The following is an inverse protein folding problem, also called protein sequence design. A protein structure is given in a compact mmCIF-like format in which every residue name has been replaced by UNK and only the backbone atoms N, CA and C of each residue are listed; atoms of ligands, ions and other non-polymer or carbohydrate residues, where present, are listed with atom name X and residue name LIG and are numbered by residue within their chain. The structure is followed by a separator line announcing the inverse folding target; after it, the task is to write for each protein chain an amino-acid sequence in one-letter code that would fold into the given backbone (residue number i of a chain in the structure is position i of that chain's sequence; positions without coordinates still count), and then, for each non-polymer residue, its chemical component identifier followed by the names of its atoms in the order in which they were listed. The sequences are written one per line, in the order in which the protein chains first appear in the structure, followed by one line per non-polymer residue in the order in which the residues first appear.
data_IF_591337790715
#
_entry.id   IF_591337790715
#
_cell.length_a   1.000
_cell.length_b   1.000
_cell.length_c   1.000
_cell.angle_alpha   90.00
_cell.angle_beta   90.00
_cell.angle_gamma   90.00
#
_symmetry.space_group_name_H-M   'P 1'
#
loop_
_entity.id
_entity.type
_entity.pdbx_description
1 polymer ?
#
# COMPACT_ATOMS: atom_id res chain seq x y z
N UNK A 1 10.00 -7.79 25.83
CA UNK A 1 8.98 -7.82 24.35
C UNK A 1 7.91 -9.13 23.79
N UNK A 2 6.65 -9.02 23.49
CA UNK A 2 5.85 -9.83 23.65
C UNK A 2 5.81 -10.21 22.10
N UNK A 3 5.98 -11.55 21.44
CA UNK A 3 5.77 -11.87 20.11
C UNK A 3 4.51 -11.81 19.57
N UNK A 4 4.63 -11.02 18.23
CA UNK A 4 2.91 -11.10 17.46
C UNK A 4 3.37 -11.55 15.76
N UNK A 5 3.04 -12.41 15.50
CA UNK A 5 2.75 -12.52 13.88
C UNK A 5 2.65 -11.19 13.16
N UNK A 6 2.89 -11.31 11.60
CA UNK A 6 2.67 -10.74 10.88
C UNK A 6 0.72 -10.17 10.71
N UNK A 7 0.58 -11.06 10.27
CA UNK A 7 -0.55 -11.49 9.97
C UNK A 7 -1.80 -10.23 11.17
N UNK A 8 -1.21 -10.72 12.49
CA UNK A 8 -2.08 -10.42 13.40
C UNK A 8 -1.50 -8.93 13.53
N UNK A 9 -0.55 -8.61 13.13
CA UNK A 9 -0.35 -7.13 13.74
C UNK A 9 -0.70 -5.98 12.80
N UNK A 10 -0.71 -6.24 11.13
CA UNK A 10 -1.59 -5.67 10.38
C UNK A 10 -3.08 -5.98 10.51
N UNK A 11 -3.74 -6.49 10.53
CA UNK A 11 -4.70 -7.35 10.84
C UNK A 11 -5.56 -6.14 12.30
N UNK A 12 -4.78 -5.85 13.55
CA UNK A 12 -4.74 -4.75 14.41
C UNK A 12 -4.67 -3.35 14.12
N UNK A 13 -3.44 -2.92 12.63
CA UNK A 13 -3.26 -2.12 12.55
C UNK A 13 -4.73 -1.37 11.79
N UNK A 14 -4.90 -2.23 10.32
CA UNK A 14 -5.68 -2.20 9.67
C UNK A 14 -7.03 -1.80 10.03
N UNK A 15 -7.56 -2.28 11.31
CA UNK A 15 -8.90 -2.41 11.96
C UNK A 15 -8.54 -1.18 12.82
N UNK A 16 -7.82 -0.74 13.37
CA UNK A 16 -7.75 0.81 14.06
C UNK A 16 -8.03 1.79 13.18
N UNK A 17 -7.15 2.01 11.75
CA UNK A 17 -7.08 2.59 10.44
C UNK A 17 -8.25 2.67 10.30
N UNK A 18 -8.94 1.64 9.85
CA UNK A 18 -10.42 1.83 9.34
C UNK A 18 -11.61 2.45 10.27
N UNK A 19 -11.38 2.56 11.52
CA UNK A 19 -12.22 2.93 12.59
C UNK A 19 -12.23 4.57 13.18
N UNK A 20 -10.99 4.97 12.34
CA UNK A 20 -10.75 6.46 11.99
C UNK A 20 -10.87 7.37 11.02
N UNK A 21 -11.08 6.42 10.04
CA UNK A 21 -11.45 7.27 8.38
C UNK A 21 -12.29 8.43 8.73
N UNK A 22 -11.88 9.47 8.00
CA UNK A 22 -12.98 10.00 7.82
C UNK A 22 -13.25 9.97 6.18
N UNK A 23 -14.73 10.67 6.00
CA UNK A 23 -15.57 10.84 4.62
C UNK A 23 -14.55 10.71 3.59
N UNK A 24 -13.69 10.90 3.07
CA UNK A 24 -12.80 11.58 2.03
C UNK A 24 -11.97 10.48 1.91
N UNK A 25 -11.39 10.16 2.82
CA UNK A 25 -10.67 8.78 3.11
C UNK A 25 -11.01 7.79 2.76
N UNK A 26 -12.53 7.79 2.67
CA UNK A 26 -12.95 6.30 2.21
C UNK A 26 -13.91 6.38 1.16
N UNK A 27 -14.25 7.81 0.64
CA UNK A 27 -14.41 7.42 -0.61
C UNK A 27 -13.16 7.42 -1.90
N UNK A 28 -11.69 7.79 -1.42
CA UNK A 28 -10.45 7.77 -2.03
C UNK A 28 -10.41 6.19 -1.77
N UNK A 29 -10.61 5.48 -0.96
CA UNK A 29 -10.40 4.21 -1.03
C UNK A 29 -11.10 3.44 -1.91
N UNK A 30 -13.03 3.66 -1.65
CA UNK A 30 -13.36 3.01 -2.71
C UNK A 30 -13.63 3.37 -4.12
N UNK A 31 -13.16 4.69 -3.99
CA UNK A 31 -12.94 4.87 -5.65
C UNK A 31 -11.68 3.96 -6.37
N UNK A 32 -10.85 3.89 -5.37
CA UNK A 32 -9.20 2.88 -6.08
C UNK A 32 -9.74 1.87 -5.85
N UNK A 33 -10.09 0.77 -4.90
CA UNK A 33 -10.65 -0.10 -4.80
C UNK A 33 -12.04 -0.85 -5.80
N UNK A 34 -12.23 -0.37 -5.86
CA UNK A 34 -13.96 -1.08 -6.34
C UNK A 34 -14.32 -1.70 -7.71
N UNK A 35 -13.38 -1.22 -8.34
CA UNK A 35 -13.10 -2.43 -9.65
C UNK A 35 -12.33 -3.65 -9.20
N UNK A 36 -12.15 -3.58 -8.55
CA UNK A 36 -10.88 -5.39 -8.37
C UNK A 36 -12.43 -6.57 -8.21
N UNK A 37 -11.14 -7.25 -9.20
CA UNK A 37 -12.09 -8.67 -9.69
C UNK A 37 -11.75 -9.88 -9.38
N UNK A 38 -11.51 -11.07 -9.99
CA UNK A 38 -10.82 -12.44 -10.07
C UNK A 38 -9.55 -12.28 -10.45
N UNK A 39 -9.03 -11.37 -11.39
CA UNK A 39 -7.62 -11.29 -11.80
C UNK A 39 -6.63 -10.65 -10.58
N UNK A 40 -7.73 -10.07 -9.72
CA UNK A 40 -6.74 -9.36 -8.42
C UNK A 40 -6.68 -10.50 -7.30
N UNK A 41 -5.15 -11.14 -6.67
CA UNK A 41 -5.24 -12.32 -5.60
C UNK A 41 -6.00 -11.91 -4.19
N UNK A 42 -6.09 -10.09 -4.28
CA UNK A 42 -7.22 -9.98 -3.13
C UNK A 42 -8.45 -9.63 -3.27
N UNK A 43 -9.05 -10.40 -4.10
CA UNK A 43 -10.52 -10.32 -4.34
C UNK A 43 -10.59 -11.36 -4.07
N UNK A 44 -9.78 -12.42 -3.65
CA UNK A 44 -10.30 -13.92 -3.28
C UNK A 44 -10.48 -13.81 -1.93
N UNK A 45 -9.99 -13.13 -1.04
CA UNK A 45 -9.96 -12.67 0.35
C UNK A 45 -11.62 -12.05 0.56
N UNK A 46 -12.14 -12.00 0.00
CA UNK A 46 -13.57 -11.12 0.48
C UNK A 46 -14.64 -11.88 0.43
N UNK A 47 -15.63 -11.64 0.82
CA UNK A 47 -16.68 -12.56 1.22
C UNK A 47 -17.87 -12.70 -0.44
N UNK A 48 -18.51 -13.78 -0.55
CA UNK A 48 -19.02 -14.25 -1.64
C UNK A 48 -19.95 -12.90 -1.89
N UNK A 49 -21.06 -12.42 -0.92
CA UNK A 49 -21.46 -11.29 -1.05
C UNK A 49 -20.75 -10.06 -1.56
N UNK A 50 -19.62 -9.75 -0.84
CA UNK A 50 -19.09 -8.40 -1.25
C UNK A 50 -18.04 -8.69 -2.91
N UNK A 51 -17.89 -9.90 -3.43
CA UNK A 51 -17.54 -10.09 -4.80
C UNK A 51 -18.53 -9.95 -5.67
N UNK A 52 -19.89 -10.63 -5.59
CA UNK A 52 -20.83 -10.57 -5.77
C UNK A 52 -21.42 -8.67 -6.07
N UNK A 53 -21.30 -8.07 -5.07
CA UNK A 53 -21.56 -6.98 -5.06
C UNK A 53 -20.66 -5.58 -6.22
N UNK A 54 -19.31 -6.39 -6.24
CA UNK A 54 -18.68 -5.48 -7.24
C UNK A 54 -18.56 -6.19 -8.32
N UNK A 55 -18.73 -7.03 -8.92
CA UNK A 55 -18.77 -7.36 -10.37
C UNK A 55 -20.08 -7.21 -10.76
N UNK A 56 -21.06 -6.83 -9.67
CA UNK A 56 -22.39 -6.70 -10.18
C UNK A 56 -22.75 -4.50 -10.54
N UNK A 57 -21.84 -4.20 -9.98
CA UNK A 57 -21.70 -2.22 -9.66
C UNK A 57 -20.69 -1.92 -10.56
N UNK A 58 -20.67 -1.55 -12.09
CA UNK A 58 -19.34 -0.70 -11.56
C UNK A 58 -19.01 0.60 -11.52
N UNK A 59 -20.01 1.23 -10.70
CA UNK A 59 -19.71 2.43 -10.13
C UNK A 59 -20.05 2.40 -8.20
N UNK A 60 -18.63 3.19 -7.62
CA UNK A 60 -18.42 3.40 -6.60
C UNK A 60 -19.90 3.66 -5.86
N UNK A 61 -19.96 3.53 -4.66
CA UNK A 61 -21.34 3.88 -3.67
C UNK A 61 -21.13 5.47 -3.33
N UNK A 62 -22.19 5.82 -3.43
CA UNK A 62 -22.19 7.44 -3.15
C UNK A 62 -22.46 7.05 -1.27
N UNK A 63 -23.03 6.64 -0.63
CA UNK A 63 -23.02 6.55 0.76
C UNK A 63 -21.54 5.65 1.45
N UNK A 64 -20.30 6.32 1.18
CA UNK A 64 -19.21 5.49 1.88
C UNK A 64 -18.97 5.25 3.05
N UNK A 65 -20.31 5.95 4.45
CA UNK A 65 -20.18 5.48 5.21
C UNK A 65 -21.14 4.34 5.75
N UNK A 66 -21.64 2.95 4.87
CA UNK A 66 -22.09 2.52 4.92
C UNK A 66 -21.32 1.17 5.04
N UNK A 67 -21.56 0.27 6.40
CA UNK A 67 -19.93 -0.43 7.24
C UNK A 67 -20.17 -1.59 5.90
N UNK A 68 -21.49 -2.07 4.91
CA UNK A 68 -21.36 -2.68 4.22
C UNK A 68 -19.79 -3.33 3.13
N UNK A 69 -19.66 -1.71 3.29
CA UNK A 69 -17.99 -1.61 2.34
C UNK A 69 -16.76 -1.67 3.73
N UNK A 70 -17.01 -2.21 4.62
CA UNK A 70 -15.69 -1.91 5.23
C UNK A 70 -15.22 -3.37 5.10
N UNK A 71 -15.52 -4.19 4.45
CA UNK A 71 -14.63 -5.63 3.85
C UNK A 71 -13.46 -4.71 3.01
N UNK A 72 -13.86 -4.44 1.71
CA UNK A 72 -13.09 -3.71 1.19
C UNK A 72 -12.20 -2.79 1.39
N UNK A 73 -12.61 -2.41 2.27
CA UNK A 73 -11.68 -1.23 2.68
C UNK A 73 -11.05 -1.51 3.77
N UNK A 74 -11.29 -2.78 4.73
CA UNK A 74 -9.99 -4.11 4.80
C UNK A 74 -9.00 -4.64 4.18
N UNK A 75 -9.48 -4.98 3.20
CA UNK A 75 -8.60 -5.00 2.02
C UNK A 75 -7.57 -4.11 1.41
N UNK A 76 -8.08 -2.68 1.34
CA UNK A 76 -7.51 -2.02 0.76
C UNK A 76 -6.65 -1.51 1.97
N UNK A 77 -7.04 -1.45 3.30
CA UNK A 77 -5.79 -0.88 4.20
C UNK A 77 -4.90 -2.20 4.67
N UNK A 78 -5.25 -3.62 4.15
CA UNK A 78 -4.21 -4.48 4.52
C UNK A 78 -2.81 -4.13 3.09
N UNK A 79 -3.09 -4.19 2.19
CA UNK A 79 -2.32 -3.75 0.75
C UNK A 79 -1.32 -2.94 0.89
N UNK A 80 -1.81 -1.41 2.51
CA UNK A 80 -0.56 -1.07 2.82
C UNK A 80 0.68 -1.22 2.91
N UNK A 81 0.53 -2.49 4.15
CA UNK A 81 1.68 -3.37 4.84
C UNK A 81 2.36 -4.39 4.09
N UNK A 82 1.90 -4.74 2.48
CA UNK A 82 2.72 -5.56 1.52
C UNK A 82 4.14 -5.42 1.67
N UNK A 83 4.99 -5.91 1.60
CA UNK A 83 6.33 -6.20 1.68
C UNK A 83 6.69 -5.31 2.85
N UNK A 84 5.81 -4.40 3.67
CA UNK A 84 6.47 -3.10 4.97
C UNK A 84 7.18 -4.25 6.13
N UNK A 85 8.33 -3.75 6.76
CA UNK A 85 9.66 -4.40 7.58
C UNK A 85 8.67 -4.33 8.42
N UNK A 86 8.34 -5.74 9.35
CA UNK A 86 8.51 -6.20 11.01
C UNK A 86 9.02 -4.94 11.84
N UNK A 87 10.11 -4.26 12.09
CA UNK A 87 10.40 -3.54 12.90
C UNK A 87 9.47 -2.23 12.10
N UNK A 88 8.60 -2.22 11.23
CA UNK A 88 7.95 -0.42 10.74
C UNK A 88 7.00 -1.14 11.64
N UNK A 89 6.42 -2.47 11.43
CA UNK A 89 5.08 -2.50 12.24
C UNK A 89 5.28 -2.56 13.66
N UNK A 90 6.32 -3.01 14.16
CA UNK A 90 6.04 -3.37 15.35
C UNK A 90 6.39 -1.70 16.04
N UNK A 91 6.79 -0.66 15.57
CA UNK A 91 7.27 0.94 15.69
C UNK A 91 5.94 1.33 15.74
N UNK A 92 4.65 1.40 14.70
CA UNK A 92 3.81 1.41 13.87
C UNK A 92 2.53 1.11 15.49
N UNK A 93 2.48 -0.23 15.65
CA UNK A 93 1.53 -0.62 16.88
C UNK A 93 2.46 0.09 18.13
N UNK A 94 3.74 0.30 18.40
CA UNK A 94 3.94 1.17 19.74
C UNK A 94 3.07 2.44 19.52
N UNK A 95 2.91 3.25 18.17
CA UNK A 95 2.78 4.62 18.22
C UNK A 95 1.25 4.40 18.38
N UNK A 96 0.19 3.66 18.35
CA UNK A 96 -1.07 3.47 18.62
C UNK A 96 -1.16 3.31 19.84
N UNK A 97 -0.24 3.39 20.85
CA UNK A 97 -0.27 2.52 22.31
C UNK A 97 -0.60 0.95 22.57
N UNK A 98 -0.29 0.53 21.86
CA UNK A 98 -0.42 -0.83 22.20
C UNK A 98 0.94 -1.28 22.58
N UNK A 99 1.54 -0.53 23.06
CA UNK A 99 2.73 -0.76 23.85
C UNK A 99 4.34 -1.89 22.74
N UNK A 100 5.56 -2.23 23.13
CA UNK A 100 6.42 -2.87 22.56
C UNK A 100 5.90 -4.56 21.99
N UNK A 101 5.80 -4.58 20.82
CA UNK A 101 5.60 -5.34 20.44
C UNK A 101 6.96 -5.92 19.28
N UNK A 102 7.53 -7.11 19.23
CA UNK A 102 8.18 -7.87 18.28
C UNK A 102 7.44 -8.28 17.06
N UNK A 103 6.77 -7.73 15.74
CA UNK A 103 6.46 -8.44 15.07
C UNK A 103 7.38 -9.60 14.54
N UNK A 104 6.78 -10.90 13.93
CA UNK A 104 7.49 -11.98 13.74
C UNK A 104 6.70 -12.33 12.29
N UNK A 105 7.66 -13.04 11.30
CA UNK A 105 6.93 -13.62 9.99
C UNK A 105 7.75 -13.13 8.91
N UNK A 106 7.09 -13.65 7.68
CA UNK A 106 8.25 -13.65 6.55
C UNK A 106 7.15 -12.17 6.08
N UNK A 107 7.99 -11.85 5.10
CA UNK A 107 8.00 -10.46 4.27
C UNK A 107 7.31 -10.47 2.99
N UNK A 108 6.70 -10.23 2.16
CA UNK A 108 5.99 -10.61 0.84
C UNK A 108 7.53 -9.53 0.43
N UNK A 109 7.62 -10.57 -0.72
CA UNK A 109 9.20 -9.88 -1.44
C UNK A 109 8.48 -8.51 -2.71
N UNK A 110 8.97 -7.82 -2.84
CA UNK A 110 8.76 -6.52 -3.54
C UNK A 110 9.97 -6.60 -4.52
N UNK A 111 9.88 -5.88 -5.81
CA UNK A 111 10.35 -5.43 -6.35
C UNK A 111 11.26 -4.03 -6.43
N UNK A 112 12.45 -4.19 -6.66
CA UNK A 112 12.93 -2.37 -6.29
C UNK A 112 12.57 -1.24 -7.10
N UNK A 113 11.92 -0.30 -6.71
CA UNK A 113 11.92 0.57 -7.71
C UNK A 113 13.48 1.63 -8.07
N UNK A 114 13.43 1.82 -9.32
CA UNK A 114 14.44 2.60 -10.66
C UNK A 114 14.94 3.63 -10.17
N UNK A 115 14.24 4.13 -9.49
CA UNK A 115 14.59 5.55 -8.87
C UNK A 115 14.97 5.40 -6.99
N UNK A 116 14.45 4.97 -6.02
CA UNK A 116 15.07 5.01 -4.89
C UNK A 116 15.72 3.86 -4.45
N UNK A 117 15.45 3.03 -5.40
CA UNK A 117 16.24 1.59 -4.65
C UNK A 117 15.66 0.33 -3.63
N UNK A 118 14.51 0.93 -2.94
CA UNK A 118 13.33 0.76 -2.09
C UNK A 118 12.65 -0.50 -2.63
N UNK A 119 12.04 -1.31 -1.70
CA UNK A 119 11.18 -2.42 -2.84
C UNK A 119 9.94 -2.12 -2.36
N UNK A 120 9.08 -1.68 -3.55
CA UNK A 120 8.07 -0.88 -3.07
C UNK A 120 7.16 -1.29 -3.83
N UNK A 121 7.22 -2.37 -5.12
CA UNK A 121 6.44 -2.23 -6.56
C UNK A 121 6.59 -4.23 -6.44
N UNK A 122 4.95 -4.20 -6.92
CA UNK A 122 4.50 -5.69 -6.57
C UNK A 122 5.30 -6.31 -7.91
N UNK A 123 5.37 -5.47 -9.29
CA UNK A 123 6.09 -5.95 -10.63
C UNK A 123 6.74 -4.84 -10.88
N UNK A 124 7.88 -4.95 -12.14
CA UNK A 124 8.48 -4.45 -12.39
C UNK A 124 8.31 -4.05 -13.85
N UNK A 125 7.95 -2.78 -14.25
CA UNK A 125 7.79 -2.35 -15.93
C UNK A 125 6.13 -2.42 -15.88
N UNK A 126 5.29 -2.13 -14.88
CA UNK A 126 3.54 -2.63 -14.96
C UNK A 126 3.04 -0.91 -13.94
N UNK A 127 3.57 -0.04 -14.86
CA UNK A 127 2.72 1.37 -14.43
C UNK A 127 2.70 0.91 -13.07
N UNK A 128 3.24 0.60 -12.21
CA UNK A 128 3.22 0.70 -10.89
C UNK A 128 3.26 2.27 -10.45
N UNK A 129 2.76 3.39 -8.94
CA UNK A 129 3.46 4.31 -8.74
C UNK A 129 4.40 3.77 -7.23
N UNK A 130 5.52 4.68 -7.07
CA UNK A 130 6.54 3.87 -5.71
C UNK A 130 5.51 4.71 -4.93
N UNK A 131 5.31 3.77 -3.89
CA UNK A 131 5.44 4.84 -2.55
C UNK A 131 5.82 5.37 -2.19
N UNK A 132 7.28 5.17 -1.89
CA UNK A 132 8.30 6.10 -1.39
C UNK A 132 8.31 7.07 -2.05
N UNK A 133 8.70 6.79 -3.21
CA UNK A 133 9.50 8.17 -3.96
C UNK A 133 8.26 8.69 -5.48
N UNK A 134 7.21 8.44 -5.53
CA UNK A 134 6.38 8.36 -6.39
C UNK A 134 6.69 8.60 -7.92
N UNK A 135 7.44 7.59 -8.22
CA UNK A 135 8.06 7.22 -9.54
C UNK A 135 6.93 6.07 -9.91
N UNK A 136 6.36 6.07 -11.25
CA UNK A 136 5.80 5.53 -11.98
C UNK A 136 6.80 4.60 -12.75
N UNK A 137 6.52 3.50 -12.52
CA UNK A 137 7.74 2.37 -13.10
C UNK A 137 6.69 1.87 -14.62
N UNK A 138 6.81 2.86 -15.65
CA UNK A 138 6.87 2.66 -17.01
C UNK A 138 8.10 1.79 -17.66
N UNK A 139 9.01 1.57 -17.02
CA UNK A 139 9.73 0.41 -17.61
C UNK A 139 11.19 1.04 -17.87
N UNK A 140 11.32 2.20 -17.95
CA UNK A 140 12.28 3.64 -17.87
C UNK A 140 13.36 2.92 -17.14
N UNK A 141 14.63 2.94 -17.94
CA UNK A 141 15.81 2.15 -17.14
C UNK A 141 17.14 3.24 -17.59
N UNK A 142 16.98 3.91 -18.87
CA UNK A 142 17.94 4.73 -19.03
C UNK A 142 17.72 6.21 -18.53
N UNK A 143 18.66 6.70 -17.58
CA UNK A 143 18.87 8.00 -16.70
C UNK A 143 18.36 8.82 -17.20
N UNK A 144 18.47 9.04 -18.91
CA UNK A 144 18.45 10.80 -19.20
C UNK A 144 17.52 10.33 -19.98
N UNK A 145 16.77 9.53 -20.65
CA UNK A 145 15.44 9.58 -21.01
C UNK A 145 14.57 9.83 -20.43
N UNK A 146 13.34 10.76 -21.05
CA UNK A 146 12.62 11.41 -20.31
C UNK A 146 11.38 10.41 -20.20
N UNK A 147 10.51 10.15 -19.17
CA UNK A 147 9.45 9.74 -18.72
C UNK A 147 8.49 10.49 -18.93
N UNK A 148 7.53 10.34 -19.63
CA UNK A 148 6.34 10.89 -20.09
C UNK A 148 5.18 11.06 -18.24
N UNK A 149 4.86 10.29 -17.83
CA UNK A 149 3.93 9.72 -16.58
C UNK A 149 4.75 10.41 -15.37
N UNK A 150 6.30 10.65 -15.70
CA UNK A 150 6.43 11.31 -14.57
C UNK A 150 7.04 12.79 -14.94
N UNK A 151 7.14 13.22 -15.66
CA UNK A 151 7.53 14.56 -16.62
C UNK A 151 8.71 14.91 -16.00
N UNK A 152 9.57 13.78 -16.05
CA UNK A 152 11.24 14.26 -15.63
C UNK A 152 11.81 12.97 -15.88
N UNK A 153 13.00 12.91 -16.24
CA UNK A 153 13.95 11.99 -16.56
C UNK A 153 14.24 10.97 -15.20
N UNK A 154 14.56 9.78 -15.41
CA UNK A 154 14.72 8.61 -14.30
C UNK A 154 16.43 9.30 -13.20
N UNK A 155 16.87 10.38 -13.77
CA UNK A 155 18.44 10.75 -13.66
C UNK A 155 17.91 12.45 -12.39
N UNK A 156 17.21 12.81 -12.97
CA UNK A 156 15.97 13.87 -12.30
C UNK A 156 15.35 13.54 -11.03
N UNK A 157 14.48 12.14 -11.18
CA UNK A 157 13.92 11.78 -10.02
C UNK A 157 14.60 11.34 -9.23
N UNK A 158 15.97 10.62 -8.96
CA UNK A 158 17.24 10.28 -8.18
C UNK A 158 17.37 11.60 -7.83
N UNK A 159 17.95 12.32 -7.69
CA UNK A 159 18.51 13.77 -7.45
C UNK A 159 17.50 14.06 -6.50
N UNK A 160 15.88 14.33 -7.08
CA UNK A 160 14.84 14.74 -6.24
C UNK A 160 14.98 13.85 -4.76
N UNK A 161 14.84 12.54 -5.20
CA UNK A 161 14.79 11.49 -4.23
C UNK A 161 16.07 11.56 -2.91
N UNK A 162 16.84 11.99 -3.25
CA UNK A 162 17.79 12.37 -2.47
C UNK A 162 18.28 13.35 -1.86
N UNK A 163 17.68 14.24 -2.68
CA UNK A 163 16.90 15.54 -1.47
C UNK A 163 15.73 15.53 -0.52
N UNK A 164 15.30 14.69 -0.75
CA UNK A 164 14.50 14.42 0.33
C UNK A 164 14.11 13.36 1.11
N UNK A 165 14.67 12.67 1.55
CA UNK A 165 15.39 11.40 2.00
C UNK A 165 15.18 11.98 3.88
N UNK A 166 15.47 12.50 4.20
CA UNK A 166 15.34 13.09 5.97
C UNK A 166 13.64 13.22 6.12
N UNK A 167 12.77 13.23 5.13
CA UNK A 167 11.45 13.55 5.39
C UNK A 167 10.95 12.38 5.11
N UNK A 168 11.37 11.31 4.58
CA UNK A 168 11.11 9.62 4.29
C UNK A 168 11.06 9.04 5.52
N UNK A 169 9.42 7.90 5.46
CA UNK A 169 10.28 6.66 6.12
C UNK A 169 10.80 5.27 5.79
N UNK A 170 12.17 5.29 5.61
CA UNK A 170 13.08 4.93 4.94
C UNK A 170 13.03 3.65 5.86
N UNK A 171 12.51 3.62 7.09
CA UNK A 171 12.56 1.90 7.77
C UNK A 171 11.37 1.10 7.35
N UNK A 172 10.57 2.21 6.34
CA UNK A 172 8.99 0.99 5.86
C UNK A 172 8.90 -0.17 4.82
N UNK A 173 10.32 -0.09 4.20
CA UNK A 173 10.29 -1.05 2.83
C UNK A 173 11.78 -1.45 3.44
N UNK A 174 12.37 -2.36 2.39
CA UNK A 174 13.55 -2.84 2.55
C UNK A 174 13.86 -2.14 1.39
N UNK A 175 15.71 -2.42 0.88
CA UNK A 175 16.44 -2.61 -0.06
C UNK A 175 16.58 -3.73 -1.27
#
# INVERSE_FOLDING_TARGET
MRKISRSDATHILSKQALASLDNNTRESLLLNWWGIDDSDEEFSLLSKEMQELLVSNDEPPSDVQNPLYDELLLIALYSEYKGVTNSYLSTSMKKIGLGEHEVVGFIEPLETCPCCGYRTLSSRANYEICDLCRWEDSGVVDPEQYSGPNHMTLGEAKAIFAKSMSTLPLDKWAI
#
